data_IF_391038065570
#
_entry.id   IF_391038065570
#
_cell.length_a   1.000
_cell.length_b   1.000
_cell.length_c   1.000
_cell.angle_alpha   90.00
_cell.angle_beta   90.00
_cell.angle_gamma   90.00
#
_symmetry.space_group_name_H-M   'P 1'
#
loop_
_entity.id
_entity.type
_entity.pdbx_description
1 polymer ?
#
# COMPACT_ATOMS: atom_id res chain seq x y z
N UNK A 1 -13.61 2.65 10.47
CA UNK A 1 -14.58 2.66 11.61
C UNK A 1 -14.71 4.22 12.40
N UNK A 2 -16.12 3.87 12.95
CA UNK A 2 -16.03 5.52 13.53
C UNK A 2 -17.33 5.13 14.59
N UNK A 3 -16.44 5.28 16.29
CA UNK A 3 -17.44 5.79 17.52
C UNK A 3 -18.08 6.69 17.52
N UNK A 4 -19.39 7.26 17.63
CA UNK A 4 -19.51 8.42 18.43
C UNK A 4 -19.79 8.26 20.52
N UNK A 5 -18.64 9.49 20.37
CA UNK A 5 -19.01 9.74 21.86
C UNK A 5 -19.75 10.25 22.52
N UNK A 6 -20.22 10.35 23.30
CA UNK A 6 -21.44 11.31 24.03
C UNK A 6 -21.40 12.80 23.39
N UNK A 7 -21.88 12.77 22.35
CA UNK A 7 -22.79 14.28 22.11
C UNK A 7 -22.37 15.27 21.26
N UNK A 8 -20.07 15.20 21.27
CA UNK A 8 -19.07 16.45 20.94
C UNK A 8 -17.54 15.72 20.64
N UNK A 9 -17.66 14.33 20.44
CA UNK A 9 -16.43 13.35 20.22
C UNK A 9 -16.56 12.36 19.67
N UNK A 10 -15.91 11.67 18.38
CA UNK A 10 -15.73 10.83 17.47
C UNK A 10 -14.38 9.97 18.17
N UNK A 11 -14.02 8.92 17.92
CA UNK A 11 -12.92 7.89 17.66
C UNK A 11 -13.14 7.13 16.42
N UNK A 12 -12.16 7.47 15.79
CA UNK A 12 -11.79 6.59 14.59
C UNK A 12 -10.29 5.96 14.21
N UNK A 13 -10.61 4.85 13.09
CA UNK A 13 -9.38 4.05 13.57
C UNK A 13 -9.63 3.80 11.75
N UNK A 14 -8.10 3.65 11.52
CA UNK A 14 -8.22 3.43 9.85
C UNK A 14 -6.46 3.45 9.81
N UNK A 15 -6.50 2.61 9.28
CA UNK A 15 -4.93 1.67 8.70
C UNK A 15 -4.06 2.57 8.00
N UNK A 16 -2.67 2.90 8.27
CA UNK A 16 -1.37 3.24 7.56
C UNK A 16 -0.28 2.18 6.89
N UNK A 17 -0.86 2.01 5.38
CA UNK A 17 0.73 0.89 4.92
C UNK A 17 1.77 1.34 5.03
N UNK A 18 1.74 2.57 4.87
CA UNK A 18 3.63 3.33 5.04
C UNK A 18 4.67 2.54 6.38
N UNK A 19 3.93 2.29 7.29
CA UNK A 19 4.57 2.04 8.44
C UNK A 19 3.90 0.65 9.38
N UNK A 20 2.89 -0.26 9.20
CA UNK A 20 1.92 -1.15 8.96
C UNK A 20 1.62 -1.19 10.45
N UNK A 21 0.60 0.17 10.40
CA UNK A 21 0.47 -0.01 11.49
C UNK A 21 -1.30 1.14 11.73
N UNK A 22 -1.92 1.16 12.62
CA UNK A 22 -2.87 1.89 12.80
C UNK A 22 -3.08 2.73 13.28
N UNK A 23 -3.91 3.66 12.84
CA UNK A 23 -3.90 5.34 13.54
C UNK A 23 -5.56 5.21 14.47
N UNK A 24 -5.18 5.63 15.64
CA UNK A 24 -6.49 5.82 16.75
C UNK A 24 -6.14 7.44 16.87
N UNK A 25 -7.75 7.95 16.14
CA UNK A 25 -7.84 9.08 16.31
C UNK A 25 -8.96 9.49 17.00
N UNK A 26 -8.57 10.59 17.90
CA UNK A 26 -9.74 11.12 19.07
C UNK A 26 -9.77 12.22 19.06
N UNK A 27 -10.79 12.41 18.70
CA UNK A 27 -11.39 13.56 17.98
C UNK A 27 -12.65 14.49 19.78
N UNK A 28 -11.97 15.46 20.30
CA UNK A 28 -13.01 15.65 21.45
C UNK A 28 -13.14 17.34 21.44
N UNK A 29 -14.13 17.96 21.43
CA UNK A 29 -14.19 19.55 21.94
C UNK A 29 -13.13 20.16 21.60
N UNK A 30 -12.97 19.72 19.72
CA UNK A 30 -11.21 20.73 19.11
C UNK A 30 -10.49 20.10 19.55
N UNK A 31 -10.13 19.28 20.50
CA UNK A 31 -8.57 18.53 20.35
C UNK A 31 -8.83 17.14 19.62
N UNK A 32 -7.22 17.03 19.03
CA UNK A 32 -7.03 16.53 17.86
C UNK A 32 -6.25 15.49 18.14
N UNK A 33 -5.93 14.01 18.82
CA UNK A 33 -4.82 13.20 19.17
C UNK A 33 -4.50 11.93 17.98
N UNK A 34 -3.48 11.87 17.59
CA UNK A 34 -3.39 10.51 16.65
C UNK A 34 -2.39 9.81 17.97
N UNK A 35 -2.75 8.54 18.15
CA UNK A 35 -1.87 7.69 18.45
C UNK A 35 -1.66 5.99 17.51
N UNK A 36 -0.65 6.28 17.03
CA UNK A 36 -0.25 4.73 16.36
C UNK A 36 -0.32 3.68 17.55
N UNK A 37 -0.56 2.48 16.42
CA UNK A 37 -1.09 1.54 16.95
C UNK A 37 0.01 0.57 16.47
N UNK A 38 0.60 -0.21 16.67
CA UNK A 38 1.28 -1.59 15.98
C UNK A 38 0.33 -2.26 15.66
N UNK A 39 1.05 -3.60 15.08
CA UNK A 39 0.08 -4.96 15.28
C UNK A 39 -0.64 -5.71 16.03
N UNK A 40 0.69 -5.72 17.04
CA UNK A 40 -0.20 -6.46 18.44
C UNK A 40 -1.00 -5.58 19.27
N UNK A 41 -0.39 -4.28 19.15
CA UNK A 41 -1.81 -3.26 19.69
C UNK A 41 -3.02 -3.28 19.01
N UNK A 42 -3.44 -3.74 18.18
CA UNK A 42 -4.38 -4.13 17.32
C UNK A 42 -5.31 -5.66 17.10
N UNK A 43 -4.18 -6.44 17.50
CA UNK A 43 -4.50 -7.71 17.46
C UNK A 43 -5.34 -7.64 19.02
N UNK A 44 -4.62 -7.34 20.22
CA UNK A 44 -5.03 -7.04 21.12
C UNK A 44 -6.97 -6.71 22.01
N UNK A 45 -7.26 -6.01 20.51
CA UNK A 45 -8.49 -5.35 20.48
C UNK A 45 -8.99 -6.22 19.08
N UNK A 46 -9.03 -7.45 18.86
CA UNK A 46 -9.40 -8.09 17.76
C UNK A 46 -10.90 -8.40 17.80
N UNK A 47 -11.64 -8.48 18.71
CA UNK A 47 -12.78 -8.95 18.41
C UNK A 47 -13.68 -7.43 18.94
N UNK A 48 -12.93 -6.14 18.58
CA UNK A 48 -13.38 -5.13 18.50
C UNK A 48 -13.09 -4.46 17.67
N UNK A 49 -12.55 -4.43 16.75
CA UNK A 49 -11.35 -4.10 15.36
C UNK A 49 -11.48 -5.03 14.16
N UNK A 50 -12.49 -5.92 13.77
CA UNK A 50 -12.27 -7.27 12.71
C UNK A 50 -11.92 -6.66 11.54
N UNK A 51 -12.39 -5.15 11.27
CA UNK A 51 -12.12 -4.94 9.43
C UNK A 51 -11.08 -4.09 9.60
N UNK A 52 -10.13 -3.53 10.45
CA UNK A 52 -8.88 -2.91 10.99
C UNK A 52 -7.96 -3.81 10.02
N UNK A 53 -8.20 -5.05 11.57
CA UNK A 53 -7.17 -6.03 11.37
C UNK A 53 -6.91 -7.07 9.93
N UNK A 54 -8.73 -7.10 9.36
CA UNK A 54 -8.32 -7.13 7.96
C UNK A 54 -7.76 -6.49 6.26
N UNK A 55 -7.88 -5.54 7.14
CA UNK A 55 -7.05 -4.04 6.48
C UNK A 55 -5.30 -4.66 6.59
N UNK A 56 -4.99 -4.99 7.48
CA UNK A 56 -3.70 -5.29 8.19
C UNK A 56 -3.25 -6.51 7.39
N UNK A 57 -4.31 -7.28 7.43
CA UNK A 57 -4.17 -8.65 6.95
C UNK A 57 -3.67 -8.58 5.39
N UNK A 58 -4.63 -7.82 4.93
CA UNK A 58 -4.43 -7.94 3.38
C UNK A 58 -3.23 -7.25 2.77
N UNK A 59 -2.60 -6.04 3.80
CA UNK A 59 -1.05 -6.02 3.60
C UNK A 59 -0.08 -7.00 3.66
N UNK A 60 -0.01 -7.70 4.68
CA UNK A 60 0.54 -8.77 5.22
C UNK A 60 0.66 -9.51 4.05
N UNK A 61 -0.67 -10.05 3.71
CA UNK A 61 -0.65 -10.63 2.06
C UNK A 61 0.03 -10.55 0.86
N UNK A 62 0.15 -9.00 0.76
CA UNK A 62 0.42 -7.81 -0.37
C UNK A 62 1.98 -8.37 -0.05
N UNK A 63 2.80 -7.77 1.05
CA UNK A 63 3.95 -7.86 1.03
C UNK A 63 4.83 -9.14 1.23
N UNK A 64 4.26 -10.04 1.60
CA UNK A 64 4.66 -11.67 1.14
C UNK A 64 4.87 -11.73 -0.24
N UNK A 65 3.70 -11.56 -1.18
CA UNK A 65 3.44 -11.81 -2.54
C UNK A 65 4.66 -10.92 -2.91
N UNK A 66 4.73 -9.94 -3.19
CA UNK A 66 6.04 -9.04 -3.30
C UNK A 66 7.71 -9.58 -2.50
N UNK A 67 7.67 -10.06 -1.61
CA UNK A 67 8.82 -10.64 -1.35
C UNK A 67 9.01 -12.19 -1.75
N UNK A 68 8.21 -12.88 -2.15
CA UNK A 68 8.00 -14.00 -3.08
C UNK A 68 8.41 -13.82 -3.94
N UNK A 69 7.73 -12.71 -5.15
CA UNK A 69 8.30 -12.38 -6.60
C UNK A 69 9.51 -12.54 -6.36
N UNK A 70 10.10 -11.46 -5.67
CA UNK A 70 11.51 -10.81 -5.54
C UNK A 70 12.37 -11.97 -5.62
N UNK A 71 12.31 -13.47 -4.74
CA UNK A 71 12.73 -14.51 -4.53
C UNK A 71 12.66 -15.22 -5.64
N UNK A 72 11.20 -15.57 -6.48
CA UNK A 72 10.99 -16.14 -7.93
C UNK A 72 11.93 -15.58 -9.60
N UNK A 73 12.52 -13.92 -9.37
CA UNK A 73 13.01 -13.14 -10.28
C UNK A 73 14.95 -13.63 -9.67
N UNK A 74 15.08 -13.78 -8.71
CA UNK A 74 16.76 -14.01 -8.21
C UNK A 74 16.79 -15.65 -8.56
N UNK A 75 15.68 -16.57 -8.23
CA UNK A 75 15.73 -17.81 -8.57
C UNK A 75 15.64 -18.02 -10.17
N UNK A 76 15.44 -17.05 -11.14
CA UNK A 76 14.89 -17.28 -12.72
C UNK A 76 16.27 -16.65 -13.06
N UNK A 77 16.93 -15.27 -12.54
CA UNK A 77 17.89 -14.88 -12.92
C UNK A 77 19.28 -16.09 -12.73
N UNK A 78 19.34 -16.96 -11.27
CA UNK A 78 20.39 -18.42 -11.59
C UNK A 78 20.28 -19.09 -12.46
N UNK A 79 19.37 -19.85 -12.54
CA UNK A 79 18.32 -20.48 -13.40
C UNK A 79 18.74 -20.26 -15.04
N UNK A 80 18.69 -18.73 -15.86
CA UNK A 80 18.51 -18.18 -17.01
C UNK A 80 20.33 -18.51 -16.74
N UNK A 81 21.49 -17.83 -16.35
CA UNK A 81 22.66 -17.94 -15.98
C UNK A 81 23.61 -19.20 -16.04
N UNK A 82 23.17 -20.30 -15.44
CA UNK A 82 22.88 -21.78 -15.77
C UNK A 82 22.60 -22.16 -17.23
N UNK A 83 21.55 -21.76 -17.30
CA UNK A 83 21.28 -22.65 -18.68
C UNK A 83 21.77 -22.09 -19.86
N UNK A 84 22.71 -20.73 -19.56
CA UNK A 84 23.19 -19.83 -20.68
C UNK A 84 24.95 -21.14 -20.66
N UNK A 85 25.24 -21.17 -19.11
CA UNK A 85 26.68 -21.73 -19.21
C UNK A 85 26.57 -23.31 -20.03
N UNK A 86 25.31 -23.50 -19.79
CA UNK A 86 25.39 -24.95 -20.28
C UNK A 86 25.69 -25.41 -21.50
N UNK A 87 24.19 -24.12 -22.49
CA UNK A 87 24.19 -24.04 -23.71
C UNK A 87 25.78 -23.90 -24.34
N UNK A 88 26.01 -23.18 -24.08
CA UNK A 88 27.79 -22.93 -24.47
C UNK A 88 28.56 -24.43 -24.39
N UNK A 89 28.57 -25.07 -23.11
CA UNK A 89 29.38 -25.81 -22.99
C UNK A 89 28.33 -27.51 -23.72
N UNK A 90 27.36 -27.11 -24.27
CA UNK A 90 26.33 -28.47 -24.96
C UNK A 90 26.96 -27.97 -26.84
N UNK A 91 27.27 -26.84 -26.88
CA UNK A 91 27.69 -26.38 -28.13
C UNK A 91 29.05 -26.83 -28.64
N UNK A 92 30.19 -26.52 -27.60
CA UNK A 92 31.32 -27.13 -27.89
C UNK A 92 31.34 -28.65 -28.32
N UNK A 93 30.55 -29.39 -27.56
CA UNK A 93 30.94 -30.70 -27.94
C UNK A 93 29.98 -30.89 -28.91
N UNK A 94 29.16 -30.28 -29.95
CA UNK A 94 28.34 -30.78 -31.09
C UNK A 94 27.02 -30.67 -30.69
N UNK A 95 25.86 -30.49 -29.67
CA UNK A 95 24.88 -31.19 -29.52
C UNK A 95 23.98 -29.49 -29.36
N UNK A 96 23.96 -28.96 -30.53
CA UNK A 96 23.26 -27.70 -30.84
C UNK A 96 21.59 -27.39 -30.88
N UNK A 97 20.81 -28.98 -30.97
CA UNK A 97 19.61 -28.51 -30.65
C UNK A 97 19.35 -28.58 -29.25
N UNK A 98 20.05 -29.05 -28.44
CA UNK A 98 20.01 -29.23 -26.76
C UNK A 98 20.44 -27.30 -26.88
N UNK A 99 22.04 -27.32 -27.42
CA UNK A 99 22.14 -25.60 -26.77
C UNK A 99 21.26 -24.52 -27.09
N UNK A 100 20.57 -25.03 -28.95
CA UNK A 100 18.65 -24.12 -28.88
C UNK A 100 17.87 -23.89 -28.15
N UNK A 101 17.75 -25.40 -27.55
CA UNK A 101 16.45 -25.31 -26.62
C UNK A 101 16.55 -24.69 -25.02
N UNK A 102 18.20 -24.89 -24.52
CA UNK A 102 18.62 -23.66 -23.60
C UNK A 102 18.16 -22.57 -23.87
N UNK A 103 18.88 -22.02 -24.65
CA UNK A 103 18.75 -20.84 -24.72
C UNK A 103 16.85 -19.90 -25.09
N UNK A 104 16.42 -21.05 -26.01
CA UNK A 104 14.86 -20.61 -25.41
C UNK A 104 14.24 -20.66 -24.49
N UNK A 105 14.63 -21.23 -23.75
CA UNK A 105 14.19 -21.83 -22.56
C UNK A 105 14.88 -20.65 -20.91
N UNK A 106 16.06 -19.83 -21.56
CA UNK A 106 16.42 -19.01 -20.77
C UNK A 106 15.54 -17.56 -21.27
N UNK A 107 15.68 -17.34 -22.32
CA UNK A 107 14.73 -16.02 -22.86
C UNK A 107 13.84 -16.21 -22.37
N UNK A 108 12.82 -17.22 -22.65
CA UNK A 108 11.71 -17.39 -21.94
C UNK A 108 11.70 -17.13 -20.42
N UNK A 109 12.20 -17.77 -19.56
CA UNK A 109 12.37 -17.54 -18.51
C UNK A 109 12.55 -16.22 -17.89
N UNK A 110 13.64 -15.56 -18.55
CA UNK A 110 13.99 -14.16 -18.25
C UNK A 110 12.82 -12.66 -18.70
N UNK A 111 11.99 -13.42 -19.78
CA UNK A 111 10.96 -12.91 -20.25
C UNK A 111 9.73 -12.84 -18.80
N UNK A 112 9.52 -13.87 -18.55
CA UNK A 112 8.44 -13.92 -17.40
C UNK A 112 9.33 -13.13 -15.96
N UNK A 113 10.33 -13.28 -15.49
CA UNK A 113 11.08 -12.85 -14.41
C UNK A 113 10.78 -11.51 -14.51
N UNK A 114 10.76 -10.51 -15.89
CA UNK A 114 10.95 -9.25 -16.52
C UNK A 114 9.34 -8.86 -16.80
N UNK A 115 8.28 -9.73 -16.67
CA UNK A 115 7.03 -9.55 -16.66
C UNK A 115 6.23 -9.06 -15.29
N UNK A 116 6.90 -10.48 -14.19
CA UNK A 116 6.69 -10.24 -12.82
C UNK A 116 7.12 -9.41 -12.13
N UNK A 117 8.29 -8.40 -12.34
CA UNK A 117 8.92 -7.62 -11.69
C UNK A 117 8.00 -6.45 -12.24
N UNK A 118 7.67 -6.25 -13.52
CA UNK A 118 6.62 -5.10 -14.33
C UNK A 118 5.26 -5.04 -13.76
N UNK A 119 4.74 -6.28 -13.30
CA UNK A 119 3.73 -6.04 -12.52
C UNK A 119 3.80 -5.97 -11.09
N UNK A 120 4.38 -5.88 -10.45
CA UNK A 120 4.87 -5.79 -8.65
C UNK A 120 5.73 -4.37 -8.84
N UNK A 121 6.10 -3.34 -10.00
CA UNK A 121 6.11 -2.15 -9.80
C UNK A 121 5.01 -1.59 -10.20
N UNK A 122 4.15 -1.99 -10.69
CA UNK A 122 2.99 -1.39 -11.79
C UNK A 122 1.88 -1.26 -9.81
N UNK A 123 2.34 -2.78 -9.60
CA UNK A 123 0.74 -2.67 -8.15
C UNK A 123 1.28 -1.79 -6.97
N UNK A 124 3.32 -1.68 -6.77
CA UNK A 124 3.63 -0.68 -5.97
C UNK A 124 3.07 0.80 -6.25
N UNK A 125 3.06 0.88 -7.40
CA UNK A 125 2.98 2.40 -7.55
C UNK A 125 1.48 2.56 -7.55
N UNK A 126 0.46 1.85 -8.06
CA UNK A 126 -0.92 2.15 -7.68
C UNK A 126 -1.27 1.92 -6.78
N UNK A 127 -0.94 1.43 -5.78
CA UNK A 127 -0.80 1.45 -4.03
C UNK A 127 -0.74 2.44 -3.98
N UNK A 128 0.65 3.11 -3.94
CA UNK A 128 0.95 4.50 -3.46
C UNK A 128 0.02 6.02 -3.75
N UNK A 129 -0.29 5.63 -5.14
CA UNK A 129 -1.82 6.60 -5.41
C UNK A 129 -2.93 5.93 -4.51
N UNK A 130 -3.36 5.35 -4.62
CA UNK A 130 -4.66 4.86 -3.93
C UNK A 130 -4.32 5.38 -2.58
N UNK A 131 -3.17 4.84 -1.72
CA UNK A 131 -3.08 5.89 -0.56
C UNK A 131 -2.92 7.54 -0.54
N UNK A 132 -2.02 7.88 -1.27
CA UNK A 132 -2.30 8.99 -1.58
C UNK A 132 -3.76 9.87 -1.90
N UNK A 133 -4.59 9.05 -2.68
CA UNK A 133 -5.63 9.62 -2.54
C UNK A 133 -7.01 9.61 -1.31
N UNK A 134 -6.46 7.99 -0.46
CA UNK A 134 -7.23 7.92 0.87
C UNK A 134 -6.47 9.11 1.98
N UNK A 135 -5.68 9.35 2.27
CA UNK A 135 -5.26 10.21 2.87
C UNK A 135 -5.78 12.04 2.15
N UNK A 136 -5.81 12.58 1.68
CA UNK A 136 -6.16 13.18 0.81
C UNK A 136 -8.02 13.53 1.24
N UNK A 137 -8.44 12.25 0.97
CA UNK A 137 -10.12 12.15 1.08
C UNK A 137 -10.36 12.24 2.82
N UNK A 138 -9.55 11.82 3.57
CA UNK A 138 -9.27 11.82 4.86
C UNK A 138 -9.23 12.74 5.47
N UNK A 139 -7.91 13.83 5.29
CA UNK A 139 -7.67 14.97 5.58
C UNK A 139 -8.81 16.48 5.13
N UNK A 140 -9.77 16.01 4.07
CA UNK A 140 -10.63 17.16 3.54
C UNK A 140 -11.72 16.59 4.25
N UNK A 141 -12.57 15.01 4.56
CA UNK A 141 -13.30 14.83 5.50
C UNK A 141 -13.31 15.66 6.60
N UNK A 142 -11.94 15.20 7.56
CA UNK A 142 -11.76 16.13 8.89
C UNK A 142 -11.85 17.29 8.51
N UNK A 143 -11.37 18.23 7.48
CA UNK A 143 -11.39 19.63 7.58
C UNK A 143 -12.93 20.32 7.79
N UNK A 144 -14.31 19.21 6.91
CA UNK A 144 -15.06 19.63 6.22
C UNK A 144 -16.14 19.19 7.62
N UNK A 145 -16.02 18.31 8.43
CA UNK A 145 -16.38 17.83 9.43
C UNK A 145 -16.04 18.77 11.20
N UNK A 146 -14.79 19.44 10.59
CA UNK A 146 -14.19 20.78 11.69
C UNK A 146 -14.94 21.97 11.42
N UNK A 147 -15.18 22.08 10.11
CA UNK A 147 -16.03 23.49 9.58
C UNK A 147 -17.69 23.29 9.97
N UNK A 148 -18.44 21.96 9.87
CA UNK A 148 -19.68 22.16 10.41
C UNK A 148 -19.69 22.42 11.84
N UNK A 149 -18.84 21.73 12.48
CA UNK A 149 -19.30 21.72 14.23
C UNK A 149 -18.45 23.60 14.10
N UNK A 150 -18.60 24.35 13.96
CA UNK A 150 -17.60 25.69 13.85
C UNK A 150 -18.87 26.36 13.41
N UNK A 151 -19.91 25.75 12.44
CA UNK A 151 -21.29 26.16 12.03
C UNK A 151 -22.00 26.13 13.25
N UNK A 152 -22.10 24.98 13.59
CA UNK A 152 -22.98 24.53 14.73
C UNK A 152 -23.26 24.88 16.00
N UNK A 153 -21.86 25.49 16.65
CA UNK A 153 -21.40 25.79 17.62
C UNK A 153 -21.35 27.84 17.22
N UNK A 154 -22.27 28.11 16.53
CA UNK A 154 -22.49 29.66 16.30
C UNK A 154 -21.51 30.21 16.33
N UNK A 155 -20.04 29.97 15.94
CA UNK A 155 -18.76 30.40 15.52
C UNK A 155 -18.93 30.96 13.66
N UNK A 156 -18.73 32.64 13.76
CA UNK A 156 -18.50 32.94 12.41
C UNK A 156 -17.31 32.35 11.69
N UNK A 157 -17.92 32.02 10.67
CA UNK A 157 -16.59 31.37 9.73
C UNK A 157 -15.71 32.71 8.72
N UNK A 158 -14.50 32.41 9.18
CA UNK A 158 -13.84 33.81 8.57
C UNK A 158 -13.91 33.62 7.05
N UNK A 159 -14.71 35.06 6.88
CA UNK A 159 -14.66 35.07 5.28
C UNK A 159 -13.86 35.30 4.11
N UNK A 160 -12.41 34.58 4.30
CA UNK A 160 -11.17 34.43 3.49
C UNK A 160 -11.45 33.34 2.92
N UNK A 161 -12.67 32.34 2.62
CA UNK A 161 -12.39 31.12 1.34
C UNK A 161 -13.45 31.77 0.28
N UNK A 162 -13.55 32.71 -0.24
CA UNK A 162 -14.55 32.91 -1.29
C UNK A 162 -13.43 33.66 -2.69
N UNK A 163 -12.66 34.35 -2.19
CA UNK A 163 -11.67 35.10 -2.98
C UNK A 163 -10.43 34.53 -3.60
N UNK A 164 -10.60 33.80 -4.63
CA UNK A 164 -9.04 33.01 -5.33
C UNK A 164 -8.96 32.25 -6.21
N UNK A 165 -10.65 32.21 -6.96
CA UNK A 165 -10.47 31.58 -8.41
C UNK A 165 -10.99 33.02 -9.40
N UNK A 166 -10.25 33.54 -9.45
CA UNK A 166 -10.37 34.89 -10.71
C UNK A 166 -8.67 35.17 -11.26
N UNK A 167 -8.07 34.53 -12.13
CA UNK A 167 -7.07 35.13 -13.25
C UNK A 167 -5.76 34.92 -12.61
N UNK A 168 -4.89 34.28 -13.33
CA UNK A 168 -4.32 33.76 -14.81
C UNK A 168 -3.43 32.47 -14.80
#
# INVERSE_FOLDING_TARGET
>A
MSISLDGNGSVRLWTRRCDESACLVIETSGTYCEIAMDRVHVEALRDQLPEVLAGLDLWAVEDDGCAKAAVAERRAVQAVARALDLAVAVEEVGVHDVSTSLRAAATEASGRAEAADAAVRAFGNATVEVDYATEKLNYAMSAAEAALRRLRNGDQLPERAVSGVQRR
#
